data_IF_755831790045
#
_entry.id   IF_755831790045
#
_cell.length_a   1.000
_cell.length_b   1.000
_cell.length_c   1.000
_cell.angle_alpha   90.00
_cell.angle_beta   90.00
_cell.angle_gamma   90.00
#
_symmetry.space_group_name_H-M   'P 1'
#
loop_
_entity.id
_entity.type
_entity.pdbx_description
1 polymer ?
#
# COMPACT_ATOMS: atom_id res chain seq x y z
N UNK A 1 -11.76 -19.45 -13.16
CA UNK A 1 -11.81 -17.48 -13.08
C UNK A 1 -11.99 -17.07 -11.52
N UNK A 2 -10.38 -16.99 -10.83
CA UNK A 2 -10.06 -16.57 -9.63
C UNK A 2 -10.78 -15.00 -9.59
N UNK A 3 -10.50 -14.46 -7.96
CA UNK A 3 -11.40 -13.34 -7.74
C UNK A 3 -10.29 -12.43 -8.24
N UNK A 4 -9.06 -12.23 -8.60
CA UNK A 4 -8.29 -11.47 -9.45
C UNK A 4 -7.89 -11.22 -10.71
N UNK A 5 -9.01 -12.58 -11.52
CA UNK A 5 -9.37 -12.45 -13.02
C UNK A 5 -11.10 -11.51 -13.15
N UNK A 6 -12.05 -11.16 -12.17
CA UNK A 6 -12.55 -10.17 -11.70
C UNK A 6 -12.27 -8.53 -11.82
N UNK A 7 -11.19 -8.28 -11.37
CA UNK A 7 -10.61 -7.07 -11.27
C UNK A 7 -9.32 -6.68 -12.05
N UNK A 8 -9.26 -7.14 -13.51
CA UNK A 8 -7.50 -6.53 -14.12
C UNK A 8 -8.63 -6.27 -15.32
N UNK A 9 -7.83 -5.05 -16.09
CA UNK A 9 -7.32 -5.00 -17.76
C UNK A 9 -6.00 -4.17 -17.66
N UNK A 10 -5.62 -4.54 -18.76
CA UNK A 10 -4.44 -3.91 -19.81
C UNK A 10 -3.44 -2.63 -19.62
N UNK A 11 -2.42 -2.78 -19.43
CA UNK A 11 -0.91 -2.21 -20.29
C UNK A 11 -0.68 -0.74 -20.05
N UNK A 12 0.72 -0.44 -19.95
CA UNK A 12 1.91 0.85 -20.27
C UNK A 12 2.20 1.91 -19.62
N UNK A 13 3.15 2.47 -19.78
CA UNK A 13 4.50 3.02 -19.12
C UNK A 13 5.48 3.83 -19.26
N UNK A 14 6.16 4.95 -18.79
CA UNK A 14 7.29 5.86 -18.47
C UNK A 14 7.58 6.82 -17.88
N UNK A 15 8.97 7.12 -16.85
CA UNK A 15 9.21 7.27 -16.24
C UNK A 15 10.67 8.61 -16.53
N UNK A 16 10.76 9.17 -15.88
CA UNK A 16 11.77 8.99 -14.81
C UNK A 16 12.17 10.50 -13.70
N UNK A 17 13.44 11.06 -12.80
CA UNK A 17 13.77 10.13 -11.49
C UNK A 17 14.10 10.98 -10.38
N UNK A 18 14.69 10.68 -9.17
CA UNK A 18 14.87 10.97 -8.29
C UNK A 18 16.34 10.01 -7.56
N UNK A 19 16.49 10.93 -5.74
CA UNK A 19 17.46 10.44 -4.96
C UNK A 19 17.61 9.57 -3.79
N UNK A 20 18.56 9.33 -3.17
CA UNK A 20 19.78 7.97 -2.69
C UNK A 20 18.81 6.99 -1.82
N UNK A 21 19.52 5.59 -1.81
CA UNK A 21 18.43 4.41 -2.13
C UNK A 21 19.46 3.36 -0.79
N UNK A 22 18.49 2.75 -0.11
CA UNK A 22 19.50 1.26 0.39
C UNK A 22 19.82 0.35 -0.82
N UNK A 23 21.11 0.17 -0.79
CA UNK A 23 21.33 -0.61 -1.80
C UNK A 23 21.07 -1.76 -2.93
N UNK A 24 20.01 -1.57 -3.86
CA UNK A 24 19.00 -2.16 -4.48
C UNK A 24 19.94 -3.74 -4.25
N UNK A 25 19.18 -4.71 -4.02
CA UNK A 25 19.28 -6.09 -4.51
C UNK A 25 18.30 -6.69 -5.66
N UNK A 26 18.62 -7.41 -6.30
CA UNK A 26 18.27 -8.36 -7.41
C UNK A 26 17.49 -9.25 -6.67
N UNK A 27 15.80 -8.53 -7.30
CA UNK A 27 14.81 -9.38 -6.69
C UNK A 27 14.63 -11.02 -7.37
N UNK A 28 15.11 -11.53 -7.84
CA UNK A 28 15.69 -13.12 -7.54
C UNK A 28 16.52 -13.37 -7.20
N UNK A 29 18.16 -13.39 -7.48
CA UNK A 29 19.34 -13.73 -6.78
C UNK A 29 19.44 -13.37 -5.18
N UNK A 30 18.93 -11.90 -4.69
CA UNK A 30 19.14 -11.27 -3.67
C UNK A 30 20.35 -10.51 -3.44
N UNK A 31 21.12 -10.69 -4.67
CA UNK A 31 22.60 -10.06 -4.46
C UNK A 31 22.81 -8.46 -4.41
N UNK A 32 23.18 -7.73 -4.06
CA UNK A 32 23.49 -6.55 -4.26
C UNK A 32 24.23 -6.29 -5.27
N UNK A 33 24.37 -4.54 -5.64
CA UNK A 33 25.53 -4.29 -7.48
C UNK A 33 27.12 -4.60 -6.69
N UNK A 34 27.44 -4.27 -5.39
CA UNK A 34 28.23 -4.91 -4.73
C UNK A 34 29.06 -6.83 -4.76
N UNK A 35 28.14 -7.11 -4.87
CA UNK A 35 27.89 -8.62 -5.08
C UNK A 35 27.83 -9.37 -6.35
N UNK A 36 27.98 -8.54 -7.51
CA UNK A 36 27.82 -9.03 -8.85
C UNK A 36 29.57 -8.70 -9.44
N UNK A 37 29.77 -9.32 -10.48
CA UNK A 37 30.45 -8.94 -11.37
C UNK A 37 30.93 -8.16 -11.48
N UNK A 38 32.40 -7.35 -11.90
CA UNK A 38 32.46 -5.77 -12.47
C UNK A 38 32.27 -5.37 -13.31
N UNK A 39 31.25 -4.47 -12.75
CA UNK A 39 30.72 -3.70 -14.64
C UNK A 39 29.35 -4.21 -14.19
N UNK A 40 28.53 -4.95 -13.80
CA UNK A 40 27.45 -5.65 -13.57
C UNK A 40 26.42 -4.55 -12.14
N UNK A 41 25.61 -4.07 -13.30
CA UNK A 41 24.26 -3.02 -12.48
C UNK A 41 23.54 -3.38 -12.33
N UNK A 42 22.67 -2.96 -10.99
CA UNK A 42 21.24 -3.75 -10.89
C UNK A 42 20.19 -3.22 -11.75
N UNK A 43 19.34 -3.09 -12.67
CA UNK A 43 18.55 -2.72 -13.77
C UNK A 43 17.04 -2.67 -13.26
N UNK A 44 16.40 -1.65 -12.73
CA UNK A 44 14.74 -1.76 -12.76
C UNK A 44 13.98 -2.57 -13.56
N UNK A 45 12.73 -2.74 -13.16
CA UNK A 45 11.97 -3.77 -14.31
C UNK A 45 11.54 -2.52 -14.96
N UNK A 46 11.95 -2.51 -16.30
CA UNK A 46 11.51 -1.51 -17.47
C UNK A 46 9.71 -0.89 -16.97
N UNK A 47 9.00 -1.76 -17.25
CA UNK A 47 7.10 -1.58 -17.01
C UNK A 47 7.10 -1.31 -15.80
N UNK A 48 7.53 -1.44 -14.58
CA UNK A 48 7.06 -1.01 -13.14
C UNK A 48 7.99 -0.28 -12.15
N UNK A 49 9.22 -0.07 -12.49
CA UNK A 49 10.16 0.52 -12.00
C UNK A 49 10.17 -0.13 -10.19
N UNK A 50 9.31 -1.06 -9.97
CA UNK A 50 9.21 -1.55 -8.70
C UNK A 50 10.66 -2.30 -8.22
N UNK A 51 10.85 -3.61 -8.27
CA UNK A 51 12.13 -4.25 -8.09
C UNK A 51 13.07 -4.29 -9.40
N UNK A 52 14.42 -3.97 -8.63
CA UNK A 52 15.68 -4.63 -9.51
C UNK A 52 15.97 -5.67 -9.76
N UNK A 53 16.75 -5.82 -11.10
CA UNK A 53 17.37 -7.13 -11.53
C UNK A 53 19.04 -6.98 -11.53
N UNK A 54 19.93 -8.39 -11.35
CA UNK A 54 21.07 -8.14 -12.13
C UNK A 54 20.98 -8.77 -13.58
N UNK A 55 20.06 -9.13 -13.99
CA UNK A 55 20.22 -9.54 -15.51
C UNK A 55 18.46 -9.75 -16.21
N UNK A 56 18.21 -9.90 -17.35
CA UNK A 56 17.01 -10.68 -17.70
C UNK A 56 16.85 -11.43 -17.72
N UNK A 57 18.14 -13.04 -17.41
CA UNK A 57 17.50 -14.18 -16.86
C UNK A 57 16.98 -14.09 -15.52
N UNK A 58 17.58 -13.10 -14.26
CA UNK A 58 17.21 -13.23 -13.14
C UNK A 58 15.42 -12.47 -13.05
N UNK A 59 15.10 -11.28 -13.98
CA UNK A 59 14.06 -11.16 -13.81
C UNK A 59 13.22 -11.96 -14.70
N UNK A 60 13.43 -12.65 -15.99
CA UNK A 60 12.53 -13.78 -16.40
C UNK A 60 12.05 -14.75 -14.93
N UNK A 61 13.30 -15.38 -14.47
CA UNK A 61 13.43 -16.29 -13.34
C UNK A 61 11.96 -15.33 -12.49
N UNK A 62 12.26 -14.52 -11.90
CA UNK A 62 11.14 -13.77 -11.43
C UNK A 62 9.86 -13.34 -11.84
N UNK A 63 9.61 -13.46 -12.74
CA UNK A 63 8.77 -12.96 -13.37
C UNK A 63 7.11 -13.90 -13.10
N UNK A 64 7.08 -14.68 -12.86
CA UNK A 64 5.79 -15.14 -12.00
C UNK A 64 5.66 -14.77 -11.23
N UNK A 65 6.25 -14.29 -9.79
CA UNK A 65 6.15 -13.91 -8.77
C UNK A 65 5.82 -12.09 -8.99
N UNK A 66 6.70 -11.74 -9.99
CA UNK A 66 6.59 -10.39 -10.43
C UNK A 66 5.76 -9.32 -11.34
N UNK A 67 5.27 -10.22 -11.86
CA UNK A 67 4.02 -10.06 -12.72
C UNK A 67 3.10 -9.28 -11.95
N UNK A 68 2.24 -9.85 -11.11
CA UNK A 68 1.39 -9.61 -9.94
C UNK A 68 1.90 -8.03 -9.64
N UNK A 69 2.96 -7.93 -9.48
CA UNK A 69 3.34 -6.47 -8.77
C UNK A 69 3.56 -5.55 -9.49
N UNK A 70 4.13 -5.73 -11.02
CA UNK A 70 4.79 -5.53 -11.95
C UNK A 70 3.18 -4.55 -12.92
N UNK A 71 2.15 -5.40 -12.87
CA UNK A 71 0.77 -4.66 -13.30
C UNK A 71 0.04 -3.85 -12.58
N UNK A 72 0.59 -3.55 -11.07
CA UNK A 72 -0.03 -2.84 -10.15
C UNK A 72 0.41 -1.45 -10.35
N UNK A 73 1.66 -1.12 -11.15
CA UNK A 73 2.27 0.33 -10.90
C UNK A 73 1.63 1.29 -11.67
N UNK A 74 1.12 0.63 -13.26
CA UNK A 74 0.81 1.52 -14.10
C UNK A 74 -0.68 1.52 -14.61
N UNK A 75 -1.20 0.29 -13.87
CA UNK A 75 -2.60 0.28 -14.60
C UNK A 75 -3.80 0.72 -13.42
N UNK A 76 -4.68 1.71 -14.26
CA UNK A 76 -5.74 2.58 -14.05
C UNK A 76 -6.75 1.64 -15.20
N UNK A 77 -7.49 0.58 -14.44
CA UNK A 77 -8.23 -0.28 -16.16
C UNK A 77 -9.45 0.61 -17.04
N UNK A 78 -9.76 2.22 -16.69
CA UNK A 78 -10.48 2.13 -17.18
C UNK A 78 -9.97 3.40 -18.40
N UNK A 79 -8.89 3.09 -18.58
CA UNK A 79 -8.09 4.48 -19.16
C UNK A 79 -8.24 5.97 -18.94
N UNK A 80 -8.91 6.06 -17.54
CA UNK A 80 -8.16 7.22 -17.03
C UNK A 80 -6.64 6.89 -16.85
N UNK A 81 -5.71 7.51 -17.42
CA UNK A 81 -4.59 8.14 -17.20
C UNK A 81 -4.73 7.81 -15.29
N UNK A 82 -3.92 6.76 -14.90
CA UNK A 82 -2.98 7.72 -13.65
C UNK A 82 -2.86 8.74 -13.97
N UNK A 83 -3.29 10.21 -13.71
CA UNK A 83 -3.07 11.33 -13.78
C UNK A 83 -2.13 11.56 -13.07
N UNK A 84 -0.73 11.04 -13.61
CA UNK A 84 0.63 11.10 -13.11
C UNK A 84 1.10 12.58 -12.66
N UNK A 85 0.14 13.65 -13.27
CA UNK A 85 -0.27 14.99 -12.51
C UNK A 85 -0.81 15.46 -11.54
N UNK A 86 -1.95 14.27 -11.34
CA UNK A 86 -2.56 14.53 -10.41
C UNK A 86 -1.99 13.60 -9.00
N UNK A 87 -1.38 12.55 -9.02
CA UNK A 87 -0.91 11.89 -7.77
C UNK A 87 0.61 12.73 -7.76
N UNK A 88 0.89 13.56 -8.80
CA UNK A 88 1.92 14.38 -8.69
C UNK A 88 1.33 15.72 -8.08
N UNK A 89 0.65 16.14 -8.01
CA UNK A 89 0.02 17.64 -7.65
C UNK A 89 -0.17 17.51 -5.97
N UNK A 90 -0.71 16.17 -5.43
CA UNK A 90 -0.71 15.97 -4.34
C UNK A 90 0.35 15.94 -3.77
N UNK A 91 1.75 15.09 -4.66
CA UNK A 91 3.14 14.72 -3.90
C UNK A 91 4.33 16.04 -4.17
N UNK A 92 3.59 16.35 -4.85
CA UNK A 92 4.95 17.74 -5.38
C UNK A 92 4.05 19.42 -4.54
N UNK A 93 3.15 19.63 -3.83
CA UNK A 93 2.57 20.48 -3.40
C UNK A 93 2.78 19.98 -1.63
N UNK A 94 2.42 18.53 -1.11
CA UNK A 94 2.66 18.21 -0.20
C UNK A 94 3.91 17.49 0.92
N UNK A 95 4.18 17.73 1.79
CA UNK A 95 5.37 16.60 2.08
C UNK A 95 5.29 15.72 2.12
N UNK A 96 6.31 14.47 2.22
CA UNK A 96 6.26 13.47 2.82
C UNK A 96 5.73 12.87 3.84
N UNK A 97 5.26 13.46 4.68
CA UNK A 97 4.36 13.51 5.75
C UNK A 97 3.45 13.61 5.52
N UNK A 98 3.12 14.18 5.30
CA UNK A 98 1.23 15.25 4.95
C UNK A 98 0.41 13.89 3.99
N UNK A 99 1.73 13.51 2.90
CA UNK A 99 1.20 11.97 1.78
C UNK A 99 0.60 11.08 2.69
N UNK A 100 1.73 10.87 4.09
CA UNK A 100 1.70 9.32 4.77
C UNK A 100 0.35 9.59 5.45
N UNK A 101 -0.21 11.06 6.26
CA UNK A 101 -0.49 11.40 7.35
C UNK A 101 -1.95 11.06 6.89
N UNK A 102 -2.44 11.29 5.23
CA UNK A 102 -3.07 11.60 4.74
C UNK A 102 -3.85 9.97 4.41
N UNK A 103 -3.03 8.98 4.15
CA UNK A 103 -2.73 7.55 3.75
C UNK A 103 -3.70 6.90 4.81
N UNK A 104 -2.99 7.44 6.03
CA UNK A 104 -2.68 6.67 7.61
C UNK A 104 -4.34 7.12 8.07
N UNK A 105 -4.76 8.76 7.83
CA UNK A 105 -5.99 9.17 8.16
C UNK A 105 -7.23 8.30 7.04
N UNK A 106 -7.11 7.73 5.91
CA UNK A 106 -7.98 7.64 4.89
C UNK A 106 -8.43 5.58 5.54
N UNK A 107 -6.83 5.33 5.70
CA UNK A 107 -7.30 3.64 5.84
C UNK A 107 -7.44 3.74 7.14
N UNK A 108 -7.51 4.44 8.26
CA UNK A 108 -7.92 3.61 9.53
C UNK A 108 -9.30 4.38 10.52
N UNK A 109 -9.76 5.64 9.03
CA UNK A 109 -11.10 6.43 9.92
C UNK A 109 -11.60 6.61 8.72
N UNK A 110 -11.10 6.82 7.55
CA UNK A 110 -12.32 6.81 6.63
C UNK A 110 -12.81 5.50 5.79
N UNK A 111 -12.09 4.44 5.36
CA UNK A 111 -12.70 3.49 4.67
C UNK A 111 -12.44 2.02 5.66
N UNK A 112 -12.56 2.30 7.10
CA UNK A 112 -11.79 0.74 7.43
C UNK A 112 -12.54 -0.50 7.02
N UNK A 113 -14.36 0.27 7.27
CA UNK A 113 -15.55 -0.81 7.08
C UNK A 113 -15.16 -1.12 5.88
N UNK A 114 -15.15 -0.27 4.69
CA UNK A 114 -14.58 -1.26 2.77
C UNK A 114 -13.91 -1.69 2.99
N UNK A 115 -12.71 -1.83 3.60
CA UNK A 115 -11.75 -2.58 3.68
C UNK A 115 -11.57 -3.84 4.41
N UNK A 116 -12.49 -3.63 5.29
CA UNK A 116 -12.47 -5.33 6.25
C UNK A 116 -13.70 -5.95 5.57
N UNK A 117 -14.50 -5.54 4.45
CA UNK A 117 -15.16 -6.13 4.13
C UNK A 117 -14.91 -6.80 3.03
N UNK A 118 -14.19 -5.86 2.55
CA UNK A 118 -13.24 -6.13 1.02
C UNK A 118 -12.16 -7.47 1.29
N UNK A 119 -11.32 -7.43 1.78
CA UNK A 119 -10.50 -8.09 2.97
C UNK A 119 -11.23 -9.93 2.80
N UNK A 120 -11.86 -9.50 3.77
CA UNK A 120 -12.83 -11.13 3.78
C UNK A 120 -13.21 -11.47 2.52
N UNK A 121 -13.85 -10.65 2.35
CA UNK A 121 -14.26 -11.15 0.63
C UNK A 121 -13.19 -11.55 -0.18
N UNK A 122 -12.20 -11.57 -0.18
CA UNK A 122 -10.61 -11.42 -0.58
C UNK A 122 -10.13 -13.29 -0.44
N UNK A 123 -10.42 -12.98 0.86
CA UNK A 123 -9.45 -14.28 2.00
C UNK A 123 -10.84 -15.50 1.06
N UNK A 124 -12.05 -15.61 1.81
CA UNK A 124 -12.85 -16.59 1.38
C UNK A 124 -12.75 -16.98 -0.33
N UNK A 125 -12.71 -15.89 -1.09
CA UNK A 125 -12.39 -16.37 -2.49
C UNK A 125 -11.59 -17.19 -2.90
N UNK A 126 -10.53 -16.76 -2.55
CA UNK A 126 -8.98 -17.58 -2.35
C UNK A 126 -9.07 -19.03 -2.01
N UNK A 127 -9.94 -19.17 -1.03
CA UNK A 127 -9.88 -20.42 -0.40
C UNK A 127 -10.50 -20.78 1.11
N UNK A 128 -9.85 -21.31 2.08
CA UNK A 128 -10.23 -21.50 3.35
C UNK A 128 -9.33 -20.32 4.28
N UNK A 129 -9.83 -19.78 5.42
CA UNK A 129 -9.15 -19.31 6.25
C UNK A 129 -7.84 -19.66 6.86
N UNK A 130 -7.90 -20.86 6.98
CA UNK A 130 -6.67 -21.47 7.38
C UNK A 130 -5.75 -21.65 5.95
N UNK A 131 -6.37 -21.90 5.26
CA UNK A 131 -4.95 -21.54 4.22
C UNK A 131 -4.66 -20.35 4.17
N UNK A 132 -4.63 -19.37 4.33
CA UNK A 132 -4.29 -17.86 3.94
C UNK A 132 -3.82 -18.07 5.33
N UNK A 133 -3.99 -18.29 6.70
CA UNK A 133 -2.79 -18.05 7.45
C UNK A 133 -1.69 -19.00 7.60
N UNK A 134 -1.91 -20.22 7.09
CA UNK A 134 -0.69 -21.22 6.85
C UNK A 134 0.17 -20.75 5.72
N UNK A 135 -0.15 -19.96 4.58
CA UNK A 135 0.78 -19.47 3.17
C UNK A 135 1.47 -18.34 3.79
N UNK A 136 1.53 -17.74 4.99
CA UNK A 136 1.94 -16.62 5.55
C UNK A 136 1.87 -15.47 4.12
N UNK A 137 -0.31 -15.27 3.92
CA UNK A 137 -0.70 -13.85 2.73
C UNK A 137 -0.74 -12.90 3.55
N UNK A 138 -0.96 -12.16 3.00
CA UNK A 138 -1.11 -10.62 3.30
C UNK A 138 -2.36 -9.98 2.38
N UNK A 139 -2.97 -9.29 2.75
CA UNK A 139 -3.84 -8.35 2.14
C UNK A 139 -3.44 -7.12 1.36
N UNK A 140 -2.98 -6.98 0.26
CA UNK A 140 -2.54 -5.82 -0.63
C UNK A 140 -3.46 -5.34 -1.47
N UNK A 141 -3.45 -3.75 -0.81
CA UNK A 141 -4.23 -2.46 -1.32
C UNK A 141 -3.98 -1.59 -2.10
N UNK A 142 -3.45 -1.55 -3.15
CA UNK A 142 -3.11 -0.63 -4.10
C UNK A 142 -3.58 0.49 -4.37
N UNK A 143 -3.12 1.56 -4.34
CA UNK A 143 -3.99 2.62 -4.35
C UNK A 143 -3.30 4.12 -5.23
N UNK A 144 -3.99 4.95 -5.40
CA UNK A 144 -3.44 6.59 -6.44
C UNK A 144 -4.21 7.62 -5.63
N UNK A 145 -3.65 8.56 -5.70
CA UNK A 145 -4.15 9.76 -5.00
C UNK A 145 -5.08 10.21 -6.18
N UNK A 146 -6.28 11.10 -5.93
CA UNK A 146 -7.00 11.44 -7.19
C UNK A 146 -6.22 13.20 -6.88
N UNK A 147 -6.32 13.77 -8.39
CA UNK A 147 -6.31 14.94 -8.28
C UNK A 147 -7.32 15.82 -9.65
N UNK A 148 -6.92 17.27 -9.98
CA UNK A 148 -7.96 17.44 -10.45
C UNK A 148 -9.37 17.89 -9.88
N UNK A 149 -10.11 18.02 -10.58
CA UNK A 149 -11.62 18.58 -10.03
C UNK A 149 -12.44 16.96 -10.09
N UNK A 150 -11.73 15.81 -9.77
CA UNK A 150 -12.35 14.84 -9.05
C UNK A 150 -11.63 14.79 -7.50
N UNK A 151 -10.38 15.35 -7.34
CA UNK A 151 -9.96 15.94 -6.00
C UNK A 151 -11.08 16.79 -5.48
N UNK A 152 -12.75 16.54 -5.12
CA UNK A 152 -13.28 17.34 -4.17
C UNK A 152 -12.76 16.76 -3.29
N UNK A 153 -12.45 18.45 -2.73
CA UNK A 153 -11.89 18.85 -1.25
C UNK A 153 -12.41 19.03 -0.10
N UNK A 154 -13.91 19.00 -0.51
CA UNK A 154 -15.33 18.40 0.41
C UNK A 154 -15.27 17.14 0.79
N UNK A 155 -14.63 16.32 0.18
CA UNK A 155 -14.92 14.84 0.80
C UNK A 155 -13.38 13.91 0.56
N UNK A 156 -12.97 13.94 2.31
CA UNK A 156 -11.62 13.12 1.55
C UNK A 156 -11.84 11.58 1.66
N UNK A 157 -13.42 11.20 1.60
CA UNK A 157 -13.30 9.99 0.93
C UNK A 157 -12.46 9.31 -0.60
N UNK A 158 -12.50 10.96 -1.39
CA UNK A 158 -11.97 10.87 -2.55
C UNK A 158 -10.69 11.09 -2.72
N UNK A 159 -10.13 11.28 -1.22
CA UNK A 159 -8.72 11.40 -1.78
C UNK A 159 -7.62 10.65 -2.40
N UNK A 160 -7.99 9.28 -2.09
CA UNK A 160 -7.47 7.62 -2.63
C UNK A 160 -8.53 7.46 -3.45
N UNK A 161 -7.81 6.57 -4.24
CA UNK A 161 -9.02 5.52 -5.44
C UNK A 161 -7.73 4.00 -5.52
N UNK A 162 -8.98 3.13 -5.10
CA UNK A 162 -8.12 1.83 -5.29
C UNK A 162 -7.80 1.35 -6.21
N UNK A 163 -6.48 1.28 -6.95
CA UNK A 163 -6.12 0.57 -7.81
C UNK A 163 -5.94 -0.72 -8.17
N UNK A 164 -5.71 -1.50 -6.80
CA UNK A 164 -5.62 -3.26 -6.46
C UNK A 164 -6.19 -3.36 -5.45
N UNK A 165 -6.80 -4.95 -5.56
CA UNK A 165 -7.09 -5.25 -4.31
C UNK A 165 -6.81 -7.34 -3.96
N UNK A 166 -6.14 -7.47 -3.77
CA UNK A 166 -5.77 -8.88 -3.34
C UNK A 166 -5.19 -9.51 -2.55
N UNK A 167 -5.69 -11.07 -2.17
CA UNK A 167 -4.70 -11.86 -0.87
C UNK A 167 -3.53 -12.34 -2.26
N UNK A 168 -1.99 -11.87 -1.39
CA UNK A 168 -1.11 -12.39 -1.84
C UNK A 168 0.21 -12.98 -0.90
N UNK A 169 0.70 -14.44 -1.59
CA UNK A 169 1.91 -14.43 -0.66
C UNK A 169 2.96 -13.60 -0.49
N UNK A 170 2.70 -13.47 0.91
CA UNK A 170 4.60 -12.88 1.48
C UNK A 170 5.96 -12.78 0.88
N UNK A 171 5.74 -13.62 -0.07
CA UNK A 171 7.30 -13.73 -1.21
C UNK A 171 6.87 -12.70 -2.03
N UNK A 172 6.24 -12.58 -2.77
CA UNK A 172 5.59 -11.68 -4.03
C UNK A 172 6.15 -10.79 -3.46
N UNK A 173 5.96 -10.07 -2.17
CA UNK A 173 5.94 -8.67 -1.50
C UNK A 173 6.96 -8.27 -0.71
N UNK A 174 8.20 -9.31 -0.84
CA UNK A 174 9.26 -9.25 -0.50
C UNK A 174 10.16 -7.96 -0.01
N UNK A 175 10.17 -6.94 -1.17
CA UNK A 175 10.78 -6.51 -1.17
C UNK A 175 10.52 -4.55 0.20
N UNK A 176 8.88 -5.03 0.12
CA UNK A 176 8.56 -4.38 1.20
C UNK A 176 8.32 -4.83 2.21
N UNK A 177 7.87 -6.20 2.68
CA UNK A 177 7.51 -7.10 3.88
C UNK A 177 8.96 -7.37 5.05
N UNK A 178 9.66 -7.74 3.98
CA UNK A 178 10.61 -8.56 4.95
C UNK A 178 11.28 -7.80 6.19
N UNK A 179 11.60 -6.88 5.84
CA UNK A 179 12.09 -5.89 7.59
C UNK A 179 11.30 -5.68 8.73
N UNK A 180 9.33 -6.09 7.80
CA UNK A 180 8.90 -5.60 8.89
C UNK A 180 7.49 -6.79 9.65
N UNK A 181 7.87 -7.74 8.48
CA UNK A 181 6.84 -8.93 8.55
C UNK A 181 6.57 -9.25 10.07
N UNK A 182 7.75 -9.87 10.84
CA UNK A 182 7.57 -10.46 12.24
C UNK A 182 6.87 -9.14 13.09
N UNK A 183 6.98 -8.07 13.03
CA UNK A 183 6.81 -7.13 13.98
C UNK A 183 5.04 -6.83 13.55
N UNK A 184 4.62 -6.63 12.44
CA UNK A 184 3.32 -6.99 12.11
C UNK A 184 2.94 -7.99 12.10
N UNK A 185 3.00 -9.51 12.23
CA UNK A 185 2.22 -10.63 12.97
C UNK A 185 2.41 -10.19 14.29
N UNK A 186 3.42 -10.12 14.73
CA UNK A 186 2.64 -9.89 16.18
C UNK A 186 1.93 -9.23 16.56
N UNK A 187 1.53 -7.61 15.79
CA UNK A 187 0.68 -6.55 16.15
C UNK A 187 -0.65 -7.88 16.00
N UNK A 188 -0.47 -8.12 14.58
CA UNK A 188 -2.13 -9.28 14.12
C UNK A 188 -2.46 -9.73 15.43
N UNK A 189 -1.48 -10.51 16.00
CA UNK A 189 -1.66 -11.41 16.71
C UNK A 189 -2.20 -10.88 18.41
N UNK A 190 -1.82 -9.41 19.01
CA UNK A 190 -1.69 -9.30 19.87
C UNK A 190 -3.45 -8.38 19.66
N UNK A 191 -3.43 -7.99 18.47
CA UNK A 191 -5.02 -7.61 18.35
C UNK A 191 -6.07 -8.43 17.76
N UNK A 192 -5.47 -9.87 17.76
CA UNK A 192 -6.49 -11.11 17.60
C UNK A 192 -6.64 -11.63 18.81
N UNK A 193 -6.09 -12.06 19.87
CA UNK A 193 -6.54 -12.08 21.55
C UNK A 193 -6.78 -10.96 22.12
N UNK A 194 -6.57 -9.70 21.91
CA UNK A 194 -7.60 -8.65 22.63
C UNK A 194 -9.07 -8.54 22.06
N UNK A 195 -9.00 -8.64 20.95
CA UNK A 195 -10.59 -9.24 20.19
C UNK A 195 -11.42 -10.13 20.51
N UNK A 196 -10.56 -11.42 21.26
CA UNK A 196 -10.69 -12.79 21.62
C UNK A 196 -11.12 -12.31 23.59
N UNK A 197 -10.30 -11.76 23.85
CA UNK A 197 -10.47 -11.79 25.24
C UNK A 197 -11.87 -10.67 25.67
N UNK A 198 -12.02 -9.57 24.79
CA UNK A 198 -12.69 -8.19 24.95
C UNK A 198 -14.21 -8.85 25.15
N UNK A 199 -14.38 -10.14 23.37
CA UNK A 199 -15.94 -10.10 22.75
C UNK A 199 -15.56 -11.40 22.33
N UNK A 200 -15.96 -12.54 23.76
CA UNK A 200 -15.84 -13.97 23.72
C UNK A 200 -17.16 -14.49 22.34
N UNK A 201 -17.87 -14.08 22.27
CA UNK A 201 -18.89 -14.03 21.54
C UNK A 201 -18.25 -13.81 19.60
N UNK A 202 -17.34 -12.96 20.06
CA UNK A 202 -16.89 -12.45 18.55
C UNK A 202 -16.62 -13.87 17.35
N UNK A 203 -17.02 -13.47 16.37
CA UNK A 203 -16.91 -14.40 15.20
C UNK A 203 -15.31 -13.74 14.42
N UNK A 204 -14.65 -13.42 15.21
CA UNK A 204 -13.38 -13.16 14.83
C UNK A 204 -12.24 -14.28 14.99
N UNK A 205 -11.82 -14.88 14.04
CA UNK A 205 -10.88 -16.27 13.97
C UNK A 205 -9.60 -15.84 13.96
N UNK A 206 -8.98 -15.08 13.55
CA UNK A 206 -8.12 -14.04 13.42
C UNK A 206 -8.00 -12.66 12.61
N UNK A 207 -6.55 -12.21 12.64
CA UNK A 207 -6.25 -11.05 12.07
C UNK A 207 -5.14 -11.02 11.08
N UNK A 208 -5.52 -10.87 9.76
CA UNK A 208 -4.72 -10.75 8.50
C UNK A 208 -3.62 -9.44 8.40
N UNK A 209 -2.59 -9.28 8.15
CA UNK A 209 -1.84 -8.84 7.97
C UNK A 209 -2.47 -7.66 6.49
N UNK A 210 -2.70 -6.41 6.68
CA UNK A 210 -2.61 -5.42 4.82
C UNK A 210 -1.89 -4.19 4.97
N UNK A 211 -1.55 -4.21 3.62
CA UNK A 211 -1.02 -2.74 3.72
C UNK A 211 -1.74 -1.87 2.49
N UNK A 212 -1.85 -1.07 2.96
CA UNK A 212 -2.56 0.16 2.17
C UNK A 212 -0.64 0.70 1.13
N UNK A 213 -1.06 0.54 -0.06
CA UNK A 213 0.20 0.88 -0.77
C UNK A 213 0.08 2.35 -2.10
N UNK A 214 0.82 3.30 -1.79
CA UNK A 214 0.87 4.72 -2.90
C UNK A 214 1.90 4.95 -3.78
N UNK A 215 1.46 4.53 -5.26
CA UNK A 215 2.80 5.03 -5.92
C UNK A 215 2.81 5.78 -6.01
N UNK A 216 4.03 7.02 -6.20
CA UNK A 216 4.25 8.20 -6.47
C UNK A 216 5.40 8.20 -7.60
N UNK A 217 6.04 8.83 -8.38
CA UNK A 217 6.42 8.90 -9.85
C UNK A 217 8.53 8.95 -8.66
N UNK A 218 8.32 9.08 -7.70
CA UNK A 218 9.75 9.26 -6.37
C UNK A 218 9.62 8.25 -5.60
N UNK A 219 8.62 7.92 -5.08
CA UNK A 219 7.90 7.35 -4.00
C UNK A 219 7.08 6.30 -3.19
N UNK A 220 7.57 5.04 -2.94
CA UNK A 220 5.80 4.96 -2.76
C UNK A 220 5.97 4.73 -1.04
N UNK A 221 4.64 5.00 -1.03
CA UNK A 221 3.90 5.41 0.92
C UNK A 221 3.40 3.37 0.57
N UNK A 222 2.98 3.66 2.20
CA UNK A 222 2.92 2.21 2.85
C UNK A 222 2.20 2.67 4.13
N UNK A 223 0.87 2.26 4.33
CA UNK A 223 0.20 2.36 5.35
C UNK A 223 -0.28 0.44 5.81
N UNK A 224 -0.01 0.02 7.20
CA UNK A 224 -0.38 -1.29 7.89
C UNK A 224 -1.77 -1.37 8.13
N UNK A 225 -2.89 -1.82 8.06
CA UNK A 225 -3.56 -2.02 8.30
C UNK A 225 -4.22 -3.25 9.01
N UNK A 226 -4.35 -4.27 10.11
CA UNK A 226 -5.03 -5.15 10.26
C UNK A 226 -6.12 -5.52 9.71
N UNK A 227 -6.83 -6.59 9.08
CA UNK A 227 -7.94 -7.10 9.05
C UNK A 227 -8.38 -7.66 9.74
N UNK A 228 -9.57 -8.01 10.42
CA UNK A 228 -10.20 -8.76 11.27
C UNK A 228 -10.96 -9.71 10.44
N UNK A 229 -10.49 -11.13 10.23
CA UNK A 229 -11.27 -12.17 9.88
C UNK A 229 -12.20 -12.75 10.71
N UNK A 230 -13.65 -12.91 10.22
CA UNK A 230 -14.74 -13.96 10.69
C UNK A 230 -15.04 -14.80 10.29
N UNK A 231 -15.38 -15.70 11.34
CA UNK A 231 -15.66 -17.25 10.81
C UNK A 231 -17.00 -17.24 10.16
N UNK A 232 -17.14 -18.44 9.18
CA UNK A 232 -18.59 -18.76 8.45
C UNK A 232 -19.33 -19.10 9.74
N UNK A 233 -21.01 -19.10 8.86
CA UNK A 233 -21.82 -18.96 10.16
C UNK A 233 -22.20 -20.65 10.66
N UNK A 234 -21.65 -21.67 9.52
CA UNK A 234 -21.70 -23.48 9.98
C UNK A 234 -20.40 -23.58 10.87
N UNK A 235 -19.74 -22.69 11.41
CA UNK A 235 -18.50 -22.35 12.78
C UNK A 235 -17.07 -23.30 11.82
N UNK A 236 -17.05 -23.89 10.66
CA UNK A 236 -16.26 -24.30 10.36
C UNK A 236 -15.12 -23.46 9.66
N UNK A 237 -13.86 -22.89 10.01
CA UNK A 237 -13.07 -22.46 9.90
C UNK A 237 -12.18 -22.93 8.26
N UNK A 238 -12.69 -24.04 8.16
CA UNK A 238 -11.55 -24.86 7.35
C UNK A 238 -12.66 -25.06 5.81
N UNK A 239 -14.12 -24.08 6.10
CA UNK A 239 -14.87 -23.99 4.87
C UNK A 239 -14.32 -23.54 3.75
N UNK A 240 -14.26 -23.99 2.70
CA UNK A 240 -13.80 -23.93 1.48
C UNK A 240 -15.01 -23.45 0.36
N UNK A 241 -15.55 -21.90 0.69
CA UNK A 241 -16.72 -20.96 0.26
C UNK A 241 -16.19 -20.88 -1.06
N UNK A 242 -15.14 -21.32 -1.93
CA UNK A 242 -14.77 -20.99 -3.27
C UNK A 242 -15.11 -22.08 -4.35
N UNK A 243 -15.23 -23.48 -3.38
CA UNK A 243 -15.94 -24.03 -3.75
C UNK A 243 -17.50 -24.07 -4.09
N UNK A 244 -17.89 -23.46 -3.90
CA UNK A 244 -19.47 -23.49 -3.82
C UNK A 244 -19.39 -22.03 -4.75
N UNK A 245 -20.25 -22.01 -6.37
CA UNK A 245 -20.70 -21.00 -6.95
C UNK A 245 -21.40 -20.42 -6.56
N UNK A 246 -22.42 -20.81 -5.51
CA UNK A 246 -23.20 -19.12 -5.07
C UNK A 246 -22.50 -18.72 -4.02
N UNK A 247 -21.78 -19.08 -3.36
CA UNK A 247 -21.54 -18.49 -2.53
C UNK A 247 -19.78 -17.49 -2.61
N UNK A 248 -18.84 -18.18 -3.66
CA UNK A 248 -18.13 -17.15 -4.21
C UNK A 248 -18.70 -16.22 -5.49
N UNK A 249 -19.74 -16.47 -5.92
CA UNK A 249 -20.73 -15.28 -6.70
C UNK A 249 -20.62 -14.18 -5.56
N UNK A 250 -21.29 -14.88 -4.65
CA UNK A 250 -22.03 -13.46 -3.40
C UNK A 250 -20.08 -13.03 -2.76
N UNK A 251 -19.57 -13.35 -2.84
CA UNK A 251 -18.18 -12.97 -2.53
C UNK A 251 -17.27 -11.88 -3.40
N UNK A 252 -17.65 -12.42 -4.52
CA UNK A 252 -17.07 -11.54 -6.07
C UNK A 252 -17.78 -9.94 -6.24
N UNK A 253 -19.37 -9.98 -5.87
CA UNK A 253 -20.39 -8.99 -5.97
C UNK A 253 -20.28 -8.45 -4.74
N UNK A 254 -19.66 -8.73 -3.41
CA UNK A 254 -19.56 -8.03 -2.43
C UNK A 254 -18.46 -7.11 -2.51
N UNK A 255 -16.93 -7.92 -3.13
CA UNK A 255 -15.29 -7.00 -3.35
C UNK A 255 -16.21 -6.15 -4.45
N UNK A 256 -16.97 -6.00 -5.77
CA UNK A 256 -17.02 -5.58 -6.44
C UNK A 256 -18.15 -4.29 -6.05
N UNK A 257 -18.74 -4.34 -4.83
CA UNK A 257 -19.85 -3.52 -4.63
C UNK A 257 -18.79 -2.49 -3.03
N UNK A 258 -17.64 -3.10 -2.57
CA UNK A 258 -16.90 -2.27 -1.57
C UNK A 258 -16.13 -1.44 -2.41
N UNK A 259 -16.02 -2.14 -3.61
CA UNK A 259 -14.67 -1.44 -4.29
C UNK A 259 -15.59 -0.26 -4.82
N UNK A 260 -16.39 -0.41 -5.63
CA UNK A 260 -16.82 0.70 -5.99
C UNK A 260 -17.58 1.59 -5.51
N UNK A 261 -18.00 1.50 -4.58
CA UNK A 261 -18.28 2.72 -2.75
C UNK A 261 -16.79 3.03 -2.65
N UNK A 262 -15.63 2.61 -2.45
CA UNK A 262 -14.48 3.45 -2.44
C UNK A 262 -14.36 4.04 -4.21
N UNK A 263 -14.69 3.64 -5.19
CA UNK A 263 -14.01 4.24 -5.71
C UNK A 263 -15.14 5.24 -6.27
N UNK A 264 -16.34 5.69 -5.78
CA UNK A 264 -17.29 6.59 -5.59
C UNK A 264 -17.25 8.14 -4.27
N UNK A 265 -16.16 7.62 -3.60
CA UNK A 265 -15.48 8.34 -2.52
C UNK A 265 -16.43 8.22 -1.76
N UNK A 266 -17.20 6.86 -1.86
CA UNK A 266 -18.35 6.40 -0.57
C UNK A 266 -18.07 5.74 0.81
N UNK A 267 -18.27 6.25 1.68
CA UNK A 267 -17.87 5.65 3.36
C UNK A 267 -19.18 4.60 3.60
N UNK A 268 -18.76 3.26 3.78
CA UNK A 268 -19.54 2.85 4.22
C UNK A 268 -19.03 2.27 5.65
N UNK A 269 -20.38 2.43 6.55
CA UNK A 269 -20.35 2.11 7.92
C UNK A 269 -21.44 0.89 8.37
N UNK A 270 -21.05 -0.03 8.98
CA UNK A 270 -21.84 -0.86 9.52
C UNK A 270 -23.28 -0.27 10.33
N UNK A 271 -24.32 -0.96 9.61
CA UNK A 271 -25.36 -1.03 9.55
C UNK A 271 -26.17 -0.26 11.23
N UNK A 272 -26.58 0.78 11.23
CA UNK A 272 -27.35 1.50 12.24
C UNK A 272 -28.34 0.11 12.88
N UNK A 273 -29.56 0.00 11.95
CA UNK A 273 -30.36 -0.91 12.08
C UNK A 273 -29.55 -2.52 12.37
N UNK A 274 -29.65 -3.03 13.42
CA UNK A 274 -29.68 -4.83 13.45
C UNK A 274 -30.30 -6.03 12.22
N UNK A 275 -31.17 -5.54 11.85
CA UNK A 275 -32.27 -5.56 10.93
C UNK A 275 -31.52 -5.94 9.63
N UNK A 276 -31.13 -4.89 9.36
CA UNK A 276 -30.31 -4.65 7.98
C UNK A 276 -29.42 -5.17 8.11
N UNK A 277 -28.98 -5.62 6.52
CA UNK A 277 -27.83 -6.04 6.53
C UNK A 277 -26.22 -5.22 5.24
N UNK A 278 -27.29 -4.14 4.95
CA UNK A 278 -26.63 -3.33 3.93
C UNK A 278 -25.82 -2.27 4.76
N UNK A 279 -25.25 -1.94 4.51
CA UNK A 279 -24.20 -1.12 5.03
C UNK A 279 -25.00 0.29 5.03
N UNK A 280 -24.30 1.30 5.89
CA UNK A 280 -25.11 2.50 5.76
C UNK A 280 -23.63 3.38 4.56
N UNK A 281 -24.84 4.09 4.08
CA UNK A 281 -23.63 4.76 3.15
C UNK A 281 -23.60 5.95 3.69
N UNK A 282 -22.12 7.04 3.51
CA UNK A 282 -22.03 8.07 3.76
C UNK A 282 -21.25 9.04 3.08
N UNK A 283 -20.74 10.18 3.37
CA UNK A 283 -19.79 10.91 2.52
C UNK A 283 -19.20 11.67 3.63
N UNK A 284 -17.89 12.42 4.16
CA UNK A 284 -17.34 12.92 4.90
C UNK A 284 -17.58 14.14 4.53
N UNK A 285 -18.00 15.40 4.99
CA UNK A 285 -18.81 16.62 4.85
C UNK A 285 -17.46 17.51 6.14
N UNK A 286 -17.10 18.59 5.57
CA UNK A 286 -16.35 19.66 5.99
C UNK A 286 -17.17 20.63 7.01
N UNK A 287 -16.74 20.67 8.26
CA UNK A 287 -17.98 21.96 9.13
C UNK A 287 -17.23 22.33 10.46
N UNK A 288 -17.01 23.50 10.17
CA UNK A 288 -15.80 24.44 11.08
C UNK A 288 -14.53 23.71 11.28
N UNK A 289 -13.71 23.33 9.97
CA UNK A 289 -12.96 22.97 10.09
C UNK A 289 -12.45 21.76 10.47
N UNK A 290 -13.45 20.77 10.89
CA UNK A 290 -13.40 19.70 11.11
C UNK A 290 -14.31 18.58 9.99
N UNK A 291 -13.73 17.59 9.96
CA UNK A 291 -14.76 16.75 9.03
C UNK A 291 -15.42 15.76 9.68
N UNK A 292 -16.47 15.38 9.46
CA UNK A 292 -18.06 14.83 10.11
C UNK A 292 -18.44 14.20 8.91
N UNK A 293 -18.72 12.77 9.05
CA UNK A 293 -19.50 11.86 8.25
C UNK A 293 -21.18 12.18 8.94
N UNK A 294 -21.45 11.89 7.62
CA UNK A 294 -22.67 12.09 7.26
C UNK A 294 -23.64 11.16 6.42
N UNK A 295 -24.67 10.83 6.98
CA UNK A 295 -25.14 9.64 5.79
C UNK A 295 -26.22 10.16 4.80
N UNK A 296 -25.91 9.26 3.69
CA UNK A 296 -26.75 9.74 2.44
C UNK A 296 -28.38 8.91 2.83
N UNK A 297 -29.90 10.10 3.22
CA UNK A 297 -30.78 9.69 3.14
C UNK A 297 -31.45 9.56 1.90
N UNK A 298 -30.71 9.59 1.46
CA UNK A 298 -31.50 9.01 -0.53
C UNK A 298 -30.87 8.09 -0.96
N UNK A 299 -30.13 7.09 -0.26
CA UNK A 299 -29.14 6.04 -0.58
C UNK A 299 -30.33 4.98 -1.16
N UNK A 300 -30.02 4.57 -2.38
CA UNK A 300 -30.99 3.31 -2.88
C UNK A 300 -29.31 2.16 -3.29
N UNK A 301 -29.48 0.86 -2.59
CA UNK A 301 -28.57 0.35 -2.51
C UNK A 301 -29.19 -0.28 -4.33
N UNK A 302 -30.72 -0.89 -4.28
CA UNK A 302 -31.10 -1.31 -5.55
C UNK A 302 -30.76 -0.22 -6.90
N UNK A 303 -30.12 0.91 -6.80
CA UNK A 303 -29.91 2.17 -8.24
C UNK A 303 -28.94 2.02 -7.67
N UNK A 304 -28.18 2.02 -6.98
CA UNK A 304 -26.89 2.12 -6.85
C UNK A 304 -26.09 0.86 -7.56
N UNK A 305 -26.52 -0.46 -7.92
CA UNK A 305 -26.15 -1.75 -8.91
C UNK A 305 -26.40 -1.10 -10.35
N UNK A 306 -27.44 -0.46 -10.78
CA UNK A 306 -27.96 0.06 -11.57
C UNK A 306 -27.27 0.98 -12.42
N UNK A 307 -26.81 2.41 -12.08
CA UNK A 307 -26.15 3.37 -12.29
C UNK A 307 -24.52 3.28 -12.29
N UNK A 308 -23.88 3.32 -10.79
CA UNK A 308 -22.51 3.39 -10.50
C UNK A 308 -21.93 2.32 -11.26
N UNK A 309 -22.39 0.83 -10.21
CA UNK A 309 -21.71 -0.15 -10.51
C UNK A 309 -21.74 -0.40 -12.37
N UNK A 310 -22.91 -0.50 -12.93
CA UNK A 310 -22.86 -0.75 -14.35
C UNK A 310 -22.00 0.88 -15.21
N UNK A 311 -21.80 1.80 -14.53
CA UNK A 311 -20.56 2.59 -14.93
C UNK A 311 -18.67 1.86 -15.04
N UNK A 312 -19.07 1.39 -13.34
CA UNK A 312 -17.57 0.72 -13.34
C UNK A 312 -17.46 -0.54 -14.06
N UNK A 313 -18.47 -1.58 -14.11
CA UNK A 313 -18.15 -2.88 -14.06
C UNK A 313 -18.49 -3.57 -15.70
N UNK A 314 -18.89 -2.21 -16.55
CA UNK A 314 -18.96 -2.30 -17.94
C UNK A 314 -20.40 -3.07 -18.22
N UNK A 315 -21.96 -3.15 -17.83
CA UNK A 315 -22.99 -3.87 -18.01
C UNK A 315 -22.85 -5.57 -17.49
N UNK A 316 -21.67 -5.43 -16.69
CA UNK A 316 -21.73 -6.65 -16.07
C UNK A 316 -22.77 -7.42 -15.02
N UNK A 317 -23.33 -8.48 -14.77
CA UNK A 317 -24.51 -8.58 -14.03
C UNK A 317 -23.55 -9.25 -12.89
N UNK A 318 -24.46 -9.43 -11.83
CA UNK A 318 -23.93 -9.59 -10.52
C UNK A 318 -23.40 -11.34 -10.70
N UNK A 319 -22.41 -11.59 -10.14
CA UNK A 319 -22.26 -12.93 -10.33
C UNK A 319 -23.02 -13.88 -9.23
N UNK A 320 -23.32 -13.86 -7.86
CA UNK A 320 -24.49 -14.02 -7.50
C UNK A 320 -25.97 -13.96 -8.02
N UNK A 321 -26.00 -13.72 -9.49
CA UNK A 321 -27.19 -13.00 -9.75
C UNK A 321 -28.79 -12.75 -8.59
N UNK A 322 -28.09 -11.94 -8.14
CA UNK A 322 -28.76 -11.51 -6.89
C UNK A 322 -29.05 -9.79 -6.81
N UNK A 323 -29.96 -8.90 -6.29
CA UNK A 323 -29.49 -7.76 -6.54
C UNK A 323 -28.51 -6.89 -4.95
N UNK A 324 -27.78 -5.84 -5.01
CA UNK A 324 -27.03 -5.29 -4.29
C UNK A 324 -27.70 -5.71 -2.55
N UNK A 325 -28.99 -5.42 -2.14
CA UNK A 325 -29.43 -5.91 -1.29
C UNK A 325 -29.29 -7.63 -0.37
N UNK A 326 -29.62 -8.04 -1.59
CA UNK A 326 -29.96 -9.37 -1.37
C UNK A 326 -28.59 -10.06 -1.25
N UNK A 327 -27.50 -9.30 -2.25
CA UNK A 327 -25.90 -9.82 -1.89
C UNK A 327 -25.43 -9.59 -0.49
N UNK A 328 -25.61 -8.71 0.12
CA UNK A 328 -25.24 -7.97 1.23
C UNK A 328 -26.07 -9.24 2.42
N UNK A 329 -27.14 -9.50 2.31
CA UNK A 329 -27.58 -10.43 3.10
C UNK A 329 -27.40 -11.48 2.82
N UNK A 330 -27.15 -12.49 1.59
CA UNK A 330 -26.08 -13.55 1.44
C UNK A 330 -24.80 -13.34 1.68
N UNK A 331 -24.21 -12.30 1.76
CA UNK A 331 -22.63 -12.47 2.37
C UNK A 331 -22.49 -12.94 4.33
N UNK A 332 -23.54 -11.84 4.64
CA UNK A 332 -23.99 -12.06 6.43
C UNK A 332 -24.70 -13.14 6.80
N UNK A 333 -25.15 -13.83 5.79
CA UNK A 333 -25.32 -15.58 6.21
C UNK A 333 -24.40 -16.21 5.95
N UNK A 334 -23.07 -16.02 5.06
CA UNK A 334 -22.20 -16.43 4.79
C UNK A 334 -20.97 -16.16 6.13
N UNK A 335 -21.15 -15.11 6.43
CA UNK A 335 -19.89 -14.79 7.11
C UNK A 335 -20.87 -13.85 8.24
N UNK A 336 -21.48 -14.47 9.77
CA UNK A 336 -21.94 -13.55 10.35
C UNK A 336 -20.84 -12.23 10.99
N UNK A 337 -21.07 -11.33 10.56
CA UNK A 337 -20.58 -9.75 11.12
C UNK A 337 -21.12 -9.51 11.92
N UNK A 338 -20.43 -9.62 13.12
CA UNK A 338 -21.26 -9.20 14.53
C UNK A 338 -20.66 -7.86 14.61
N UNK A 339 -21.62 -7.01 14.40
CA UNK A 339 -21.20 -5.50 14.65
C UNK A 339 -20.49 -5.35 15.92
N UNK A 340 -19.16 -4.92 15.74
CA UNK A 340 -18.75 -4.50 16.73
C UNK A 340 -19.39 -3.29 17.15
N UNK A 341 -19.59 -2.72 18.34
CA UNK A 341 -19.99 -1.31 18.43
C UNK A 341 -19.02 -0.25 18.05
N UNK A 342 -19.79 -0.08 17.10
CA UNK A 342 -18.69 1.66 17.00
C UNK A 342 -17.88 2.32 18.09
N UNK A 343 -16.39 1.59 17.74
CA UNK A 343 -15.48 2.56 18.92
C UNK A 343 -15.94 3.40 19.48
N UNK A 344 -16.07 4.40 20.40
CA UNK A 344 -16.17 5.34 21.00
C UNK A 344 -15.70 6.42 20.85
N UNK A 345 -15.86 7.69 20.76
CA UNK A 345 -15.12 8.57 20.02
C UNK A 345 -13.92 8.75 21.18
N UNK A 346 -13.94 8.27 22.20
CA UNK A 346 -12.44 8.07 23.36
C UNK A 346 -12.08 7.02 22.98
N UNK A 347 -12.34 5.86 21.85
CA UNK A 347 -11.30 4.91 22.01
C UNK A 347 -10.89 4.93 20.08
N UNK A 348 -11.49 5.87 19.55
CA UNK A 348 -10.63 6.68 18.12
C UNK A 348 -9.63 7.98 18.81
N UNK A 349 -10.33 8.57 19.41
CA UNK A 349 -9.05 9.15 20.39
C UNK A 349 -7.70 8.76 20.98
N UNK A 350 -8.01 7.62 21.75
CA UNK A 350 -7.08 6.73 21.92
C UNK A 350 -5.88 6.49 21.21
N UNK A 351 -6.78 5.65 19.84
CA UNK A 351 -6.01 5.36 18.51
C UNK A 351 -5.03 6.36 18.02
N UNK A 352 -5.89 7.64 17.49
CA UNK A 352 -5.32 8.50 17.39
C UNK A 352 -3.00 9.19 17.80
N UNK A 353 -3.71 9.03 19.12
CA UNK A 353 -2.45 8.95 20.39
C UNK A 353 -1.51 8.02 19.83
N UNK A 354 -1.86 6.69 20.04
CA UNK A 354 -1.40 5.34 19.93
C UNK A 354 -0.85 5.52 18.57
N UNK A 355 -1.45 6.02 17.24
CA UNK A 355 -0.88 6.01 16.04
C UNK A 355 0.19 7.22 15.88
N UNK A 356 0.06 7.94 16.66
CA UNK A 356 1.15 9.63 16.75
C UNK A 356 2.33 9.08 17.51
N UNK A 357 2.38 8.40 18.27
CA UNK A 357 3.22 7.28 19.21
C UNK A 357 3.75 6.37 18.09
N UNK A 358 3.28 6.05 17.29
CA UNK A 358 3.56 4.93 16.61
C UNK A 358 4.94 5.28 15.05
N UNK A 359 4.24 6.87 15.03
CA UNK A 359 4.82 7.43 14.18
C UNK A 359 6.30 7.94 14.90
N UNK A 360 6.20 8.64 16.18
CA UNK A 360 7.45 9.28 16.29
C UNK A 360 8.25 8.08 17.45
N UNK A 361 7.63 7.47 18.21
CA UNK A 361 8.38 6.33 18.99
C UNK A 361 9.58 5.20 18.71
N UNK A 362 9.34 5.04 17.83
CA UNK A 362 10.62 3.51 17.03
C UNK A 362 11.99 4.11 16.64
N UNK A 363 13.27 4.12 17.11
CA UNK A 363 13.98 4.96 16.64
C UNK A 363 14.33 4.57 15.23
N UNK A 364 13.50 3.92 14.52
CA UNK A 364 13.58 3.53 13.30
C UNK A 364 13.34 4.54 12.14
N UNK A 365 12.42 4.99 12.41
CA UNK A 365 11.58 6.17 11.45
C UNK A 365 12.64 7.23 10.97
N UNK A 366 13.58 6.67 9.76
CA UNK A 366 14.16 7.56 9.01
C UNK A 366 13.17 8.44 8.08
N UNK A 367 13.10 9.61 8.54
CA UNK A 367 12.27 10.60 7.78
C UNK A 367 13.72 11.28 6.93
N UNK A 368 14.09 11.38 5.95
CA UNK A 368 14.77 12.13 5.07
C UNK A 368 14.00 13.46 4.18
N UNK A 369 14.46 14.56 5.01
CA UNK A 369 14.36 15.79 4.63
C UNK A 369 15.64 15.94 4.08
N UNK A 370 15.67 16.84 3.02
CA UNK A 370 16.78 17.60 2.21
C UNK A 370 17.63 18.48 3.31
N UNK A 371 18.82 17.97 3.41
CA UNK A 371 20.13 19.09 3.69
C UNK A 371 20.09 19.92 2.27
N UNK A 372 20.18 21.44 2.77
CA UNK A 372 20.47 22.18 1.64
C UNK A 372 21.98 23.00 2.03
N UNK A 373 22.74 22.56 1.27
CA UNK A 373 24.05 23.02 0.92
C UNK A 373 24.08 24.28 1.03
N UNK A 374 24.35 24.73 2.44
CA UNK A 374 24.65 26.47 2.34
C UNK A 374 26.25 26.70 2.30
N UNK A 375 26.86 26.81 0.77
CA UNK A 375 28.05 27.09 1.00
C UNK A 375 27.75 28.51 1.32
N UNK A 376 28.91 28.16 2.78
CA UNK A 376 29.22 29.90 3.46
C UNK A 376 30.41 30.02 2.02
N UNK A 377 30.04 31.28 1.87
CA UNK A 377 30.19 32.41 1.37
C UNK A 377 30.35 33.61 2.54
N UNK A 378 31.44 33.15 3.21
CA UNK A 378 32.12 34.11 3.87
C UNK A 378 32.90 33.90 5.14
N UNK A 379 34.38 33.97 4.49
CA UNK A 379 35.78 34.45 4.55
C UNK A 379 36.17 34.96 3.53
N UNK A 380 36.63 36.05 3.28
CA UNK A 380 37.61 36.88 2.89
C UNK A 380 37.25 38.67 2.10
N UNK A 381 37.29 38.92 3.52
CA UNK A 381 37.45 40.97 3.72
C UNK A 381 38.33 40.92 4.53
N UNK A 382 39.71 41.52 4.14
CA UNK A 382 40.42 41.91 4.97
C UNK A 382 41.58 41.84 6.04
N UNK A 383 42.65 41.14 6.08
CA UNK A 383 44.14 42.01 6.65
C UNK A 383 45.21 42.52 5.99
N UNK A 384 45.08 43.75 5.63
CA UNK A 384 45.86 44.50 4.71
C UNK A 384 47.47 44.42 5.77
N UNK A 385 48.64 44.60 4.72
CA UNK A 385 49.74 45.08 5.29
C UNK A 385 50.98 44.08 5.61
N UNK A 386 51.78 44.60 5.03
CA UNK A 386 53.29 44.72 4.96
C UNK A 386 54.33 43.58 5.49
N UNK A 387 55.26 42.76 3.99
CA UNK A 387 56.45 43.39 4.15
C UNK A 387 56.94 43.01 2.99
N UNK A 388 58.01 43.50 1.94
CA UNK A 388 58.86 43.84 1.19
C UNK A 388 59.85 42.48 1.12
N UNK A 389 59.88 42.64 -0.14
CA UNK A 389 61.47 42.13 -1.12
C UNK A 389 61.78 40.61 -1.02
N UNK A 390 62.90 40.22 -1.87
CA UNK A 390 63.97 39.87 -2.29
C UNK A 390 63.35 38.38 -3.00
N UNK A 391 63.85 38.83 -4.69
CA UNK A 391 65.12 38.72 -5.61
C UNK A 391 65.25 36.93 -5.35
N UNK A 392 65.46 36.35 -6.82
CA UNK A 392 66.36 35.84 -7.53
C UNK A 392 67.15 34.34 -7.50
N UNK A 393 67.52 33.56 -7.91
CA UNK A 393 68.55 32.95 -8.80
C UNK A 393 67.87 31.29 -7.64
N UNK A 394 68.28 30.28 -8.31
CA UNK A 394 69.35 29.63 -9.49
C UNK A 394 68.87 28.64 -9.58
N UNK A 395 69.07 27.80 -10.46
CA UNK A 395 69.98 26.46 -11.02
C UNK A 395 70.17 25.24 -10.18
N UNK A 396 69.84 24.51 -11.15
CA UNK A 396 70.81 23.06 -11.23
C UNK A 396 70.79 22.37 -9.54
N UNK A 397 70.81 20.70 -10.18
CA UNK A 397 71.34 19.72 -10.57
C UNK A 397 71.03 18.21 -10.35
N UNK A 398 71.21 17.69 -11.33
CA UNK A 398 71.97 16.45 -11.30
C UNK A 398 71.02 14.53 -10.79
N UNK A 399 70.55 14.06 -11.65
CA UNK A 399 71.46 12.83 -11.81
C UNK A 399 72.18 12.04 -11.11
N UNK A 400 71.57 10.77 -10.76
CA UNK A 400 72.02 8.88 -11.13
C UNK A 400 71.79 8.45 -10.17
N UNK A 401 71.35 7.25 -10.52
CA UNK A 401 71.83 6.06 -10.63
C UNK A 401 71.63 5.25 -9.40
N UNK A 402 71.07 4.04 -8.65
CA UNK A 402 71.40 2.69 -8.87
C UNK A 402 70.01 1.71 -8.90
N UNK A 403 70.42 1.14 -9.94
CA UNK A 403 70.71 -0.49 -9.84
C UNK A 403 70.13 -1.65 -8.85
N UNK A 404 69.70 -2.72 -9.08
CA UNK A 404 69.57 -4.14 -9.38
C UNK A 404 68.89 -4.68 -7.61
N UNK A 405 68.94 -6.00 -7.08
CA UNK A 405 69.03 -6.75 -7.87
C UNK A 405 67.85 -8.02 -6.61
N UNK A 406 67.58 -8.91 -7.41
CA UNK A 406 67.64 -10.50 -6.72
C UNK A 406 66.52 -10.69 -5.94
N UNK A 407 65.87 -11.99 -5.48
CA UNK A 407 65.55 -13.24 -6.35
C UNK A 407 64.63 -13.65 -4.77
N UNK A 408 64.08 -14.95 -5.21
CA UNK A 408 63.99 -15.96 -5.20
C UNK A 408 63.42 -16.29 -3.76
N UNK A 409 62.64 -17.02 -3.37
CA UNK A 409 62.32 -18.29 -2.83
C UNK A 409 60.83 -18.80 -1.93
N UNK A 410 60.39 -20.09 -1.86
CA UNK A 410 59.80 -20.64 -1.19
C UNK A 410 58.37 -20.27 -0.96
N UNK A 411 57.26 -21.13 -0.78
CA UNK A 411 57.27 -22.73 -1.08
C UNK A 411 55.77 -22.91 -1.53
#
# INVERSE_FOLDING_TARGET
MSLSDVLEPLIDSGADPAVPVTEPRCGHCLKTEAELPEGVKLKYCSACFVPVYCSPGCQEASWDHHKVLCECSFADPNGYKVDSEASAALVDAATPIAVLEALLHWVRQIQPYALSILGNALVYAEGSVIDAFAAERLLFFGMAARAGQDADNENPGKTFRLTRAVLTDRVALQGIVNHRWDTWMARCRTIAADVAEKTPSSTVIGVIPAICMISTNRRNYYAFHPVHIHRPHDGNAATRMNENPRSLGVLKDIASLCWGSIQAGLVLRCPFNPKQHEPTVGTFIKRKDMWSWKPRKDWKWDGYAAYELHSWLGNRRMASRTNPRQTWSSFYDLLPFIVMPERTSEDQASLQDAARIDLLGEPDFGYIGYAANKVTEESRISTDEDASKSTAGGSSNRSAKDSSESADGNS
#
